data_IF_756868919954
#
_entry.id   IF_756868919954
#
_cell.length_a   1.000
_cell.length_b   1.000
_cell.length_c   1.000
_cell.angle_alpha   90.00
_cell.angle_beta   90.00
_cell.angle_gamma   90.00
#
_symmetry.space_group_name_H-M   'P 1'
#
loop_
_entity.id
_entity.type
_entity.pdbx_description
1 polymer ?
#
# COMPACT_ATOMS: atom_id res chain seq x y z
N UNK A 1 -34.10 21.06 3.02
CA UNK A 1 -34.05 19.62 3.02
C UNK A 1 -32.26 19.04 2.72
N UNK A 2 -31.39 20.31 2.23
CA UNK A 2 -29.95 19.83 2.18
C UNK A 2 -29.33 18.92 3.16
N UNK A 3 -29.61 18.96 4.16
CA UNK A 3 -28.91 18.36 5.42
C UNK A 3 -28.60 16.77 5.67
N UNK A 4 -29.63 15.83 4.99
CA UNK A 4 -29.54 14.54 5.01
C UNK A 4 -28.63 13.77 3.48
N UNK A 5 -28.19 14.75 2.88
CA UNK A 5 -27.24 14.31 1.72
C UNK A 5 -25.66 13.75 1.75
N UNK A 6 -24.94 15.11 2.70
CA UNK A 6 -23.90 15.04 3.45
C UNK A 6 -23.48 13.93 3.42
N UNK A 7 -23.91 13.19 4.43
CA UNK A 7 -23.54 11.75 4.92
C UNK A 7 -23.72 10.37 4.12
N UNK A 8 -23.99 10.21 2.91
CA UNK A 8 -24.33 9.75 1.78
C UNK A 8 -23.34 9.91 1.09
N UNK A 9 -23.43 11.14 0.34
CA UNK A 9 -22.13 11.53 -0.36
C UNK A 9 -20.77 11.29 0.30
N UNK A 10 -20.64 11.61 1.21
CA UNK A 10 -19.09 11.14 2.16
C UNK A 10 -19.17 9.98 2.18
N UNK A 11 -20.32 8.82 2.28
CA UNK A 11 -20.58 7.31 2.36
C UNK A 11 -19.99 7.16 1.37
N UNK A 12 -20.70 7.56 -0.08
CA UNK A 12 -19.95 7.64 -1.73
C UNK A 12 -18.53 7.73 -1.88
N UNK A 13 -18.80 8.76 -1.18
CA UNK A 13 -16.83 8.78 -1.84
C UNK A 13 -15.82 7.63 -1.01
N UNK A 14 -16.27 7.15 0.26
CA UNK A 14 -15.35 6.46 0.91
C UNK A 14 -15.45 5.15 0.40
N UNK A 15 -16.73 4.41 -0.44
CA UNK A 15 -16.41 3.66 -0.94
C UNK A 15 -15.80 3.95 -2.42
N UNK A 16 -16.07 4.83 -2.96
CA UNK A 16 -14.96 5.04 -4.19
C UNK A 16 -13.38 4.87 -3.39
N UNK A 17 -13.40 5.44 -2.81
CA UNK A 17 -11.66 5.19 -1.88
C UNK A 17 -11.18 3.88 -2.14
N UNK A 18 -12.21 3.07 -1.49
CA UNK A 18 -11.83 1.43 -1.26
C UNK A 18 -11.85 1.16 -2.50
N UNK A 19 -12.97 1.14 -3.34
CA UNK A 19 -12.60 1.14 -4.73
C UNK A 19 -11.50 1.21 -5.11
N UNK A 20 -10.69 2.45 -5.17
CA UNK A 20 -9.22 2.04 -5.70
C UNK A 20 -8.32 1.28 -4.95
N UNK A 21 -8.09 1.23 -3.51
CA UNK A 21 -7.34 0.59 -3.10
C UNK A 21 -7.46 -1.07 -3.69
N UNK A 22 -8.71 -1.82 -3.39
CA UNK A 22 -8.99 -2.92 -3.96
C UNK A 22 -8.51 -3.24 -5.62
N UNK A 23 -8.91 -2.38 -5.63
CA UNK A 23 -8.56 -2.08 -7.65
C UNK A 23 -6.72 -2.24 -8.03
N UNK A 24 -6.21 -1.19 -7.04
CA UNK A 24 -4.66 -1.45 -6.63
C UNK A 24 -4.41 -2.26 -6.64
N UNK A 25 -4.75 -3.18 -5.36
CA UNK A 25 -4.61 -4.55 -5.18
C UNK A 25 -4.55 -5.43 -5.96
N UNK A 26 -5.73 -5.62 -6.67
CA UNK A 26 -5.87 -6.68 -7.77
C UNK A 26 -4.82 -6.35 -8.97
N UNK A 27 -4.58 -5.16 -9.33
CA UNK A 27 -3.41 -4.91 -10.48
C UNK A 27 -2.03 -5.43 -9.87
N UNK A 28 -1.98 -5.16 -8.90
CA UNK A 28 -0.69 -5.56 -8.03
C UNK A 28 -0.29 -6.94 -7.53
N UNK A 29 -1.56 -7.89 -7.78
CA UNK A 29 -1.23 -9.53 -7.27
C UNK A 29 -0.04 -10.34 -7.74
N UNK A 30 0.12 -10.18 -8.72
CA UNK A 30 1.82 -10.53 -9.84
C UNK A 30 2.89 -10.04 -8.86
N UNK A 31 2.69 -8.76 -8.75
CA UNK A 31 3.89 -8.17 -8.65
C UNK A 31 4.72 -8.62 -7.34
N UNK A 32 6.24 -9.16 -7.21
CA UNK A 32 6.89 -9.41 -6.50
C UNK A 32 7.25 -8.35 -5.13
N UNK A 33 6.97 -8.86 -4.00
CA UNK A 33 7.77 -8.23 -2.76
C UNK A 33 6.06 -7.42 -2.42
N UNK A 34 4.86 -7.18 -3.12
CA UNK A 34 3.47 -6.64 -2.94
C UNK A 34 2.73 -6.51 -1.55
N UNK A 35 3.01 -5.62 -0.73
CA UNK A 35 2.01 -5.39 0.13
C UNK A 35 0.57 -5.17 0.00
N UNK A 36 -0.34 -5.79 0.01
CA UNK A 36 -1.64 -5.76 0.15
C UNK A 36 -2.43 -4.21 1.40
N UNK A 37 -2.83 -3.29 0.63
CA UNK A 37 -3.50 -1.98 1.19
C UNK A 37 -4.55 -2.18 1.68
N UNK A 38 -5.02 -1.47 2.66
CA UNK A 38 -6.20 -1.69 3.35
C UNK A 38 -7.00 0.11 3.06
N UNK A 39 -7.79 0.20 2.86
CA UNK A 39 -8.64 1.45 3.35
C UNK A 39 -9.02 1.76 4.98
N UNK A 40 -8.79 2.70 5.26
CA UNK A 40 -8.65 2.88 6.99
C UNK A 40 -9.88 4.28 6.92
N UNK A 41 -11.10 4.54 7.89
CA UNK A 41 -12.20 5.18 7.07
C UNK A 41 -12.34 5.33 9.00
N UNK A 42 -12.20 7.00 9.35
CA UNK A 42 -12.61 7.38 10.78
C UNK A 42 -13.78 7.79 10.47
N UNK A 43 -14.71 8.00 11.29
CA UNK A 43 -16.03 8.24 11.48
C UNK A 43 -15.87 10.00 12.44
N UNK A 44 -16.02 10.98 11.26
CA UNK A 44 -16.02 12.19 12.58
C UNK A 44 -17.22 13.07 13.03
N UNK A 45 -17.61 13.35 14.15
CA UNK A 45 -18.95 13.30 14.61
C UNK A 45 -18.01 14.89 15.02
N UNK A 46 -19.46 15.64 14.15
CA UNK A 46 -18.99 17.43 14.27
C UNK A 46 -19.23 17.89 15.65
N UNK A 47 -17.96 17.61 16.22
CA UNK A 47 -17.62 18.77 17.73
C UNK A 47 -17.84 19.98 17.47
N UNK A 48 -18.87 20.68 18.49
CA UNK A 48 -18.96 22.54 18.22
C UNK A 48 -17.91 22.68 18.65
N UNK A 49 -16.98 24.11 17.90
CA UNK A 49 -16.03 24.47 18.12
C UNK A 49 -15.80 25.62 19.09
N UNK A 50 -15.59 25.88 19.80
CA UNK A 50 -15.04 27.29 21.09
C UNK A 50 -15.37 28.27 20.34
N UNK A 51 -16.09 29.21 20.59
CA UNK A 51 -16.32 30.53 19.38
C UNK A 51 -17.09 30.52 17.80
N UNK A 52 -17.52 29.55 17.56
CA UNK A 52 -18.50 29.69 16.78
C UNK A 52 -19.89 29.94 17.11
N UNK A 53 -20.55 31.02 16.35
CA UNK A 53 -22.14 30.41 17.50
C UNK A 53 -22.90 29.60 17.09
N UNK A 54 -23.59 29.14 18.22
CA UNK A 54 -24.39 27.91 19.07
C UNK A 54 -25.51 28.09 17.23
N UNK A 55 -24.91 27.41 16.16
CA UNK A 55 -25.92 26.60 15.09
C UNK A 55 -26.03 25.51 15.95
N UNK A 56 -27.52 25.53 16.39
CA UNK A 56 -27.66 23.50 16.85
C UNK A 56 -27.28 22.64 15.92
N UNK A 57 -25.90 22.01 15.74
CA UNK A 57 -25.48 21.24 15.01
C UNK A 57 -25.72 19.96 16.29
N UNK A 58 -27.02 19.18 15.71
CA UNK A 58 -27.79 17.90 16.39
C UNK A 58 -26.27 16.98 16.05
N UNK A 59 -25.65 17.10 17.17
CA UNK A 59 -24.81 15.47 17.40
C UNK A 59 -24.61 14.25 16.33
N UNK A 60 -25.77 14.50 15.48
CA UNK A 60 -25.90 13.27 14.74
C UNK A 60 -25.55 13.15 13.45
N UNK A 61 -24.77 14.21 12.93
CA UNK A 61 -23.59 14.28 11.76
C UNK A 61 -22.77 13.68 11.94
N UNK A 62 -22.55 12.04 11.45
CA UNK A 62 -21.45 11.52 11.18
C UNK A 62 -20.85 11.66 9.76
N UNK A 63 -19.55 12.40 9.61
CA UNK A 63 -18.94 12.24 8.40
C UNK A 63 -18.11 11.28 8.28
N UNK A 64 -17.79 10.67 7.51
CA UNK A 64 -16.85 9.21 7.09
C UNK A 64 -15.95 10.38 6.37
N UNK A 65 -14.77 10.54 6.94
CA UNK A 65 -13.56 10.98 6.28
C UNK A 65 -12.48 9.38 6.81
N UNK A 66 -11.54 10.01 5.11
CA UNK A 66 -10.49 9.12 4.83
C UNK A 66 -8.89 8.95 5.43
N UNK A 67 -9.17 7.90 6.27
CA UNK A 67 -8.01 7.89 7.28
C UNK A 67 -6.54 7.63 6.86
N UNK A 68 -6.39 7.59 5.64
CA UNK A 68 -5.11 6.93 4.52
C UNK A 68 -5.07 5.51 4.43
N UNK A 69 -4.35 4.93 3.94
CA UNK A 69 -4.11 3.09 3.95
C UNK A 69 -2.96 2.84 5.01
N UNK A 70 -3.41 1.71 4.98
CA UNK A 70 -2.68 0.89 5.96
C UNK A 70 -2.23 -0.27 5.29
N UNK A 71 -0.63 -0.74 5.11
CA UNK A 71 -0.35 -1.85 4.42
C UNK A 71 -0.31 -2.96 5.22
N UNK A 72 -0.55 -4.07 4.93
CA UNK A 72 -0.60 -5.37 5.57
C UNK A 72 1.15 -6.26 4.96
N UNK A 73 1.45 -5.80 6.29
CA UNK A 73 2.77 -6.56 6.50
C UNK A 73 3.20 -8.36 6.39
N UNK A 74 2.42 -8.79 6.19
CA UNK A 74 1.84 -10.38 5.97
C UNK A 74 3.18 -10.58 5.11
N UNK A 75 3.69 -11.38 5.44
CA UNK A 75 4.42 -12.32 4.14
C UNK A 75 3.63 -12.93 3.20
N UNK A 76 3.72 -12.94 1.92
CA UNK A 76 3.42 -13.95 0.79
C UNK A 76 4.38 -15.15 0.74
N UNK A 77 3.62 -15.62 -0.32
CA UNK A 77 4.31 -16.90 -1.00
C UNK A 77 5.70 -17.12 -1.31
N UNK A 78 6.29 -18.38 -0.91
CA UNK A 78 7.63 -18.25 -1.84
C UNK A 78 7.67 -18.89 -3.14
N UNK A 79 8.03 -18.18 -4.14
CA UNK A 79 8.00 -18.78 -5.16
C UNK A 79 9.52 -19.06 -5.83
N UNK A 80 10.38 -20.30 -6.56
CA UNK A 80 11.57 -20.73 -6.64
C UNK A 80 11.15 -20.39 -7.84
N UNK A 81 12.95 -19.23 -8.20
CA UNK A 81 12.97 -19.13 -9.52
C UNK A 81 13.80 -19.90 -10.23
N UNK A 82 15.39 -20.26 -9.18
CA UNK A 82 16.83 -20.88 -9.26
C UNK A 82 17.39 -19.46 -10.47
N UNK A 83 16.83 -18.50 -10.03
CA UNK A 83 17.71 -17.17 -10.87
C UNK A 83 18.47 -16.92 -9.48
N UNK A 84 20.21 -16.55 -9.70
CA UNK A 84 21.15 -16.23 -8.95
C UNK A 84 21.07 -14.99 -8.45
N UNK A 85 20.39 -13.97 -8.52
CA UNK A 85 19.94 -12.63 -8.80
C UNK A 85 18.88 -12.78 -8.30
N UNK A 86 17.63 -13.34 -7.77
CA UNK A 86 16.31 -13.55 -7.60
C UNK A 86 16.54 -13.75 -5.84
N UNK A 87 16.19 -12.81 -5.17
CA UNK A 87 16.35 -13.00 -3.27
C UNK A 87 14.97 -12.55 -2.47
N UNK A 88 14.31 -13.90 -2.13
CA UNK A 88 13.30 -13.17 -0.85
C UNK A 88 14.13 -13.23 0.52
N UNK A 89 13.25 -12.60 1.35
CA UNK A 89 13.49 -12.31 2.94
C UNK A 89 12.32 -13.14 3.53
N UNK A 90 12.75 -13.90 4.06
CA UNK A 90 12.48 -14.53 5.23
C UNK A 90 12.40 -14.46 6.51
N UNK A 91 10.87 -13.37 7.32
CA UNK A 91 10.66 -12.97 8.38
C UNK A 91 10.74 -11.07 7.97
N UNK A 92 10.30 -10.45 9.31
CA UNK A 92 10.62 -8.97 8.99
C UNK A 92 11.58 -8.21 8.25
N UNK A 93 11.70 -8.21 7.56
CA UNK A 93 12.38 -7.06 6.56
C UNK A 93 12.33 -6.29 5.28
N UNK A 94 13.24 -5.30 5.14
CA UNK A 94 13.12 -4.81 3.54
C UNK A 94 14.91 -4.48 2.85
N UNK A 95 15.01 -4.77 1.63
CA UNK A 95 16.02 -4.31 1.66
C UNK A 95 16.35 -2.71 0.66
N UNK A 96 17.30 -2.06 0.61
CA UNK A 96 17.37 -1.06 0.86
C UNK A 96 18.12 -0.58 -0.67
N UNK A 97 17.04 0.38 -0.97
CA UNK A 97 17.77 0.76 -2.64
C UNK A 97 17.84 2.24 -2.32
N UNK A 98 18.70 2.51 -3.25
CA UNK A 98 19.56 4.25 -3.83
C UNK A 98 18.07 4.96 -5.31
N UNK A 99 17.43 5.58 -4.48
CA UNK A 99 16.26 5.79 -6.05
C UNK A 99 17.47 7.32 -6.03
N UNK A 100 16.48 8.14 -7.18
CA UNK A 100 16.86 10.08 -7.06
C UNK A 100 16.32 10.28 -5.98
N UNK A 101 14.77 10.07 -5.56
CA UNK A 101 14.58 10.67 -3.88
C UNK A 101 15.16 10.51 -2.93
N UNK A 102 16.34 9.58 -2.63
CA UNK A 102 16.71 9.40 -1.61
C UNK A 102 16.69 7.46 -1.47
N UNK A 103 17.58 7.41 0.03
CA UNK A 103 16.62 5.52 0.35
C UNK A 103 15.48 5.62 0.33
N UNK A 104 15.15 4.56 -0.25
CA UNK A 104 14.03 3.74 -0.34
C UNK A 104 14.05 2.41 0.16
N UNK A 105 12.86 1.48 0.54
CA UNK A 105 12.95 0.37 0.77
C UNK A 105 12.12 -0.42 0.24
N UNK A 106 12.30 -1.60 -0.04
CA UNK A 106 11.54 -2.50 -0.95
C UNK A 106 11.66 -3.76 -0.76
N UNK A 107 10.51 -5.08 -0.99
CA UNK A 107 10.72 -6.70 -0.24
C UNK A 107 10.61 -6.86 -1.70
N UNK A 108 10.32 -6.37 -2.51
CA UNK A 108 10.92 -6.91 -4.33
C UNK A 108 12.45 -7.53 -4.57
N UNK A 109 12.15 -8.29 -4.41
CA UNK A 109 14.08 -9.08 -4.76
C UNK A 109 14.14 -9.69 -6.23
N UNK A 110 13.52 -8.92 -6.84
CA UNK A 110 14.15 -9.52 -8.17
C UNK A 110 14.95 -8.83 -8.59
N UNK A 111 16.18 -8.80 -8.57
CA UNK A 111 17.56 -7.96 -9.03
C UNK A 111 17.98 -7.91 -10.42
N UNK A 112 18.38 -7.53 -11.14
CA UNK A 112 19.34 -7.44 -12.31
C UNK A 112 20.13 -6.94 -12.34
N UNK A 113 21.53 -7.89 -12.79
CA UNK A 113 22.72 -6.93 -12.84
C UNK A 113 22.81 -5.72 -14.31
N UNK A 114 23.25 -4.60 -13.64
CA UNK A 114 23.12 -3.25 -14.96
C UNK A 114 24.22 -3.61 -15.71
N UNK A 115 24.95 -2.66 -16.51
CA UNK A 115 25.91 -2.44 -17.95
C UNK A 115 27.34 -2.50 -16.57
N UNK A 116 27.29 -1.83 -15.78
CA UNK A 116 28.54 -1.51 -14.64
C UNK A 116 28.28 -2.56 -13.86
N UNK A 117 27.87 -3.84 -13.50
CA UNK A 117 27.66 -4.89 -12.77
C UNK A 117 27.69 -4.55 -11.16
N UNK A 118 26.87 -3.61 -11.00
CA UNK A 118 25.72 -3.24 -10.00
C UNK A 118 24.40 -4.05 -9.71
N UNK A 119 24.11 -4.77 -8.61
CA UNK A 119 22.70 -5.00 -8.47
C UNK A 119 21.95 -4.18 -8.28
N UNK A 120 21.16 -4.11 -9.08
CA UNK A 120 19.81 -2.57 -9.20
C UNK A 120 17.99 -3.54 -9.27
N UNK A 121 17.54 -2.91 -8.51
CA UNK A 121 15.88 -3.05 -8.93
C UNK A 121 15.71 -3.01 -10.78
N UNK A 122 14.18 -3.89 -10.92
CA UNK A 122 14.01 -3.88 -12.65
C UNK A 122 14.17 -2.19 -12.79
N UNK A 123 13.64 -1.14 -11.83
CA UNK A 123 13.72 0.27 -12.33
C UNK A 123 14.85 0.83 -12.22
N UNK A 124 15.71 0.10 -11.66
CA UNK A 124 17.56 1.01 -11.97
C UNK A 124 18.14 1.06 -10.90
N UNK A 125 17.33 0.62 -9.72
CA UNK A 125 17.55 1.74 -8.53
C UNK A 125 18.81 0.59 -7.75
N UNK A 126 20.19 0.77 -7.64
CA UNK A 126 20.99 0.24 -6.96
C UNK A 126 20.52 -0.13 -5.34
N UNK A 127 20.97 -1.67 -4.89
CA UNK A 127 20.72 -2.38 -4.04
C UNK A 127 21.99 -1.95 -3.78
N UNK A 128 21.58 -1.30 -2.02
CA UNK A 128 22.84 -1.13 -1.00
C UNK A 128 22.98 -2.23 -0.11
N UNK A 129 24.32 -2.55 0.11
CA UNK A 129 25.10 -3.53 1.00
C UNK A 129 25.38 -2.60 2.17
N UNK A 130 26.37 -3.00 3.15
CA UNK A 130 26.82 -2.28 3.91
C UNK A 130 27.25 -1.35 3.62
N UNK A 131 28.85 -1.29 2.95
CA UNK A 131 28.97 -0.80 2.08
C UNK A 131 29.13 0.42 1.10
N UNK A 132 28.09 0.05 0.97
CA UNK A 132 26.88 0.99 -0.30
C UNK A 132 26.47 0.33 -1.30
N UNK A 133 26.34 0.30 -2.55
CA UNK A 133 25.45 -0.03 -4.00
C UNK A 133 26.80 -1.08 -4.05
N UNK A 134 26.32 -2.40 -4.45
CA UNK A 134 26.46 -3.96 -4.46
C UNK A 134 27.12 -3.87 -5.67
N UNK A 135 28.34 -3.77 -6.00
CA UNK A 135 29.09 -4.09 -7.32
C UNK A 135 29.01 -5.76 -7.43
N UNK A 136 28.94 -6.20 -8.31
CA UNK A 136 29.03 -8.33 -8.23
C UNK A 136 30.11 -8.38 -9.66
N UNK A 137 31.58 -8.55 -9.25
CA UNK A 137 32.61 -9.13 -10.00
C UNK A 137 32.04 -10.02 -11.27
N UNK A 138 32.98 -10.36 -12.33
CA UNK A 138 32.85 -12.03 -12.91
C UNK A 138 32.76 -12.85 -12.28
N UNK A 139 31.84 -13.73 -12.44
CA UNK A 139 31.71 -15.24 -11.38
C UNK A 139 30.53 -15.64 -10.83
N UNK A 140 30.54 -16.57 -10.21
CA UNK A 140 28.98 -17.43 -9.26
C UNK A 140 28.86 -16.64 -8.63
N UNK A 141 27.86 -15.81 -8.82
CA UNK A 141 27.18 -14.98 -7.00
C UNK A 141 26.91 -16.27 -6.39
N UNK A 142 26.73 -15.44 -5.34
CA UNK A 142 26.36 -16.48 -3.97
C UNK A 142 25.95 -15.59 -3.22
N UNK A 143 24.51 -15.90 -2.84
CA UNK A 143 24.02 -15.26 -1.45
C UNK A 143 23.16 -15.71 -0.28
N UNK A 144 24.07 -15.72 0.87
CA UNK A 144 23.95 -16.32 1.98
C UNK A 144 22.86 -15.87 2.69
N UNK A 145 22.06 -17.02 3.71
CA UNK A 145 21.07 -16.41 4.78
C UNK A 145 21.54 -15.74 5.71
N UNK A 146 22.22 -15.02 6.09
CA UNK A 146 23.01 -13.85 6.90
C UNK A 146 22.75 -12.31 5.74
N UNK A 147 22.55 -12.96 4.59
CA UNK A 147 22.97 -11.67 3.36
C UNK A 147 24.03 -11.30 3.07
N UNK A 148 25.30 -11.94 2.99
CA UNK A 148 26.42 -12.20 2.69
C UNK A 148 26.74 -12.52 1.45
N UNK A 149 27.18 -11.35 0.25
CA UNK A 149 27.42 -11.50 -1.02
C UNK A 149 28.62 -11.86 -1.56
N UNK A 150 28.90 -13.24 -1.77
CA UNK A 150 29.98 -13.90 -2.10
C UNK A 150 30.04 -13.98 -4.05
N UNK A 151 30.76 -14.02 -4.74
CA UNK A 151 31.27 -14.00 -6.18
C UNK A 151 32.60 -14.96 -6.09
N UNK A 152 32.45 -15.83 -6.39
CA UNK A 152 33.98 -16.73 -7.01
C UNK A 152 34.50 -17.32 -5.52
N UNK A 153 33.46 -17.11 -4.28
CA UNK A 153 34.43 -17.71 -3.14
C UNK A 153 34.50 -16.57 -2.58
N UNK A 154 34.91 -14.76 -3.41
CA UNK A 154 35.74 -13.95 -2.69
C UNK A 154 34.06 -13.22 -2.10
N UNK A 155 34.22 -12.89 -0.67
CA UNK A 155 33.67 -11.92 -0.31
C UNK A 155 33.42 -10.41 -0.86
N UNK A 156 32.10 -9.99 -1.02
CA UNK A 156 32.12 -8.47 -1.93
C UNK A 156 31.27 -7.49 -0.76
N UNK A 157 30.38 -8.08 -0.24
CA UNK A 157 29.84 -7.21 0.41
C UNK A 157 28.05 -8.10 1.39
N UNK A 158 27.24 -7.20 1.77
CA UNK A 158 26.61 -8.04 2.65
C UNK A 158 25.35 -7.16 2.68
N UNK A 159 24.13 -7.47 2.33
CA UNK A 159 22.61 -6.86 1.70
C UNK A 159 22.14 -6.30 3.08
N UNK A 160 22.09 -4.84 3.00
CA UNK A 160 21.76 -3.71 3.95
C UNK A 160 20.18 -4.45 4.23
N UNK A 161 19.44 -4.91 5.35
CA UNK A 161 18.49 -5.66 5.80
C UNK A 161 17.97 -5.00 7.09
N UNK A 162 16.50 -3.97 6.60
CA UNK A 162 16.12 -3.21 7.85
C UNK A 162 14.60 -3.19 8.07
N UNK A 163 14.06 -3.09 9.46
CA UNK A 163 12.62 -3.09 9.74
C UNK A 163 12.60 -1.83 9.76
N UNK A 164 11.28 -1.72 9.22
CA UNK A 164 10.69 -0.03 10.46
C UNK A 164 10.10 -0.55 11.53
N UNK A 165 10.75 0.84 12.60
CA UNK A 165 10.64 0.61 14.04
C UNK A 165 8.70 0.81 13.99
N UNK A 166 8.38 2.11 13.28
CA UNK A 166 6.92 1.98 13.55
C UNK A 166 6.17 1.73 11.87
N UNK A 167 6.18 0.47 11.63
CA UNK A 167 5.48 0.07 10.37
C UNK A 167 4.04 0.92 9.81
N UNK A 168 3.41 1.45 10.71
CA UNK A 168 2.33 2.42 10.11
C UNK A 168 2.83 3.56 9.84
N UNK A 169 3.70 3.87 10.22
CA UNK A 169 4.50 5.40 9.36
C UNK A 169 5.30 5.31 7.76
N UNK A 170 4.90 3.69 7.47
CA UNK A 170 5.58 3.64 6.02
C UNK A 170 4.19 3.65 5.13
N UNK A 171 4.82 4.66 3.81
CA UNK A 171 3.96 4.84 2.94
C UNK A 171 4.96 4.31 1.33
N UNK A 172 4.14 3.65 0.48
CA UNK A 172 3.90 3.33 -0.95
C UNK A 172 4.46 4.62 -1.37
N UNK A 173 5.26 4.54 -2.29
CA UNK A 173 5.81 5.71 -3.37
C UNK A 173 6.18 5.18 -4.47
N UNK A 174 5.80 4.87 -5.66
CA UNK A 174 6.41 4.07 -6.96
C UNK A 174 6.68 2.95 -7.19
N UNK A 175 5.87 2.24 -6.18
CA UNK A 175 6.26 0.63 -5.93
C UNK A 175 7.33 0.48 -4.65
N UNK A 176 7.87 1.24 -4.18
CA UNK A 176 8.68 1.11 -3.32
C UNK A 176 8.00 1.83 -1.90
N UNK A 177 8.82 1.78 -0.39
CA UNK A 177 8.67 1.84 0.58
C UNK A 177 9.43 3.06 0.86
N UNK A 178 8.44 4.07 1.60
CA UNK A 178 9.19 5.13 2.27
C UNK A 178 8.89 4.94 3.55
N UNK A 179 9.68 5.83 4.62
CA UNK A 179 8.99 5.73 6.14
C UNK A 179 9.87 7.42 6.55
N UNK A 180 9.19 8.25 7.27
CA UNK A 180 9.87 8.86 8.03
C UNK A 180 10.05 8.73 9.76
N UNK A 181 9.87 7.44 9.82
CA UNK A 181 9.74 7.01 10.76
C UNK A 181 11.89 6.64 10.88
N UNK A 182 11.90 6.15 12.60
CA UNK A 182 13.44 5.22 12.56
C UNK A 182 13.36 3.88 11.77
N UNK A 183 14.55 3.54 10.77
CA UNK A 183 14.58 1.97 10.67
C UNK A 183 15.69 1.10 11.64
N UNK A 184 15.55 -0.12 11.65
CA UNK A 184 16.23 -1.06 12.56
C UNK A 184 17.17 -1.92 11.84
N UNK A 185 18.42 -1.96 11.72
CA UNK A 185 18.78 -3.15 11.20
C UNK A 185 17.90 -4.54 11.71
N UNK A 186 17.82 -5.28 10.55
CA UNK A 186 16.95 -6.64 10.99
C UNK A 186 17.91 -7.97 10.28
N UNK A 187 18.73 -8.57 11.73
CA UNK A 187 19.39 -9.40 11.61
C UNK A 187 19.11 -11.06 11.64
N UNK A 188 18.05 -10.75 12.46
CA UNK A 188 16.59 -12.47 12.06
C UNK A 188 16.73 -12.37 11.15
N UNK A 189 16.46 -11.50 10.23
CA UNK A 189 16.01 -12.02 8.89
C UNK A 189 16.47 -12.73 7.94
N UNK A 190 16.06 -13.76 7.68
CA UNK A 190 16.61 -14.86 6.35
C UNK A 190 16.79 -14.34 5.42
N UNK A 191 17.98 -14.76 4.41
CA UNK A 191 18.06 -14.50 2.90
C UNK A 191 17.68 -16.45 2.49
N UNK A 192 16.86 -16.16 1.15
CA UNK A 192 16.47 -17.35 0.64
C UNK A 192 17.14 -16.82 -1.09
N UNK A 193 18.42 -17.06 -1.51
CA UNK A 193 18.53 -16.99 -3.03
C UNK A 193 18.12 -18.13 -3.56
N UNK A 194 17.57 -17.29 -5.17
CA UNK A 194 16.78 -18.49 -6.07
C UNK A 194 15.20 -18.18 -5.72
N UNK A 195 14.80 -17.47 -4.87
CA UNK A 195 13.38 -17.16 -4.88
C UNK A 195 12.80 -16.05 -4.74
N UNK A 196 11.84 -15.61 -4.88
CA UNK A 196 11.04 -14.43 -5.00
C UNK A 196 9.54 -14.85 -4.35
N UNK A 197 9.30 -13.73 -2.99
CA UNK A 197 8.25 -13.57 -2.43
C UNK A 197 7.14 -13.07 -3.23
N UNK A 198 6.06 -13.53 -3.47
CA UNK A 198 4.78 -13.48 -4.59
C UNK A 198 4.07 -12.20 -3.96
N UNK A 199 2.72 -11.51 -3.99
CA UNK A 199 2.33 -10.45 -3.04
C UNK A 199 1.46 -11.49 -1.98
N UNK A 200 0.81 -10.83 -1.54
CA UNK A 200 -0.14 -11.27 -0.12
C UNK A 200 -1.63 -10.90 -0.11
N UNK A 201 -1.77 -10.49 -1.70
CA UNK A 201 -2.95 -9.98 -2.30
C UNK A 201 -3.79 -11.47 -2.51
N UNK A 202 -5.12 -11.68 -2.18
CA UNK A 202 -5.99 -12.51 -2.19
C UNK A 202 -6.73 -12.13 -3.45
N UNK A 203 -6.69 -12.60 -4.56
CA UNK A 203 -7.84 -12.13 -5.96
C UNK A 203 -9.22 -12.44 -5.29
N UNK A 204 -9.64 -13.96 -4.99
CA UNK A 204 -10.89 -13.80 -4.47
C UNK A 204 -11.23 -12.97 -3.64
N UNK A 205 -10.75 -12.58 -2.53
CA UNK A 205 -11.36 -11.65 -1.55
C UNK A 205 -11.58 -10.30 -2.13
N UNK A 206 -10.24 -9.93 -2.86
CA UNK A 206 -10.38 -8.56 -3.26
C UNK A 206 -11.81 -8.35 -4.58
N UNK A 207 -11.92 -9.65 -5.03
CA UNK A 207 -13.16 -9.06 -6.28
C UNK A 207 -14.39 -9.47 -5.53
N UNK A 208 -14.56 -10.17 -4.59
CA UNK A 208 -15.85 -10.13 -3.68
C UNK A 208 -15.70 -8.74 -2.82
N UNK A 209 -14.86 -8.44 -2.20
CA UNK A 209 -15.12 -6.71 -2.06
C UNK A 209 -15.20 -5.68 -2.76
N UNK A 210 -14.84 -5.81 -4.15
CA UNK A 210 -15.35 -5.07 -5.14
C UNK A 210 -16.75 -5.15 -5.67
N UNK A 211 -16.94 -6.56 -5.55
CA UNK A 211 -18.44 -6.87 -5.93
C UNK A 211 -19.38 -5.98 -4.87
N UNK A 212 -19.42 -6.26 -3.57
CA UNK A 212 -19.63 -5.62 -2.27
C UNK A 212 -19.53 -3.99 -1.91
N UNK A 213 -18.21 -3.23 -2.73
CA UNK A 213 -18.20 -2.31 -2.63
C UNK A 213 -19.14 -1.65 -3.79
N UNK A 214 -19.34 -2.11 -4.81
CA UNK A 214 -20.08 -1.42 -5.73
C UNK A 214 -21.53 -1.86 -5.93
N UNK A 215 -21.88 -3.05 -4.66
CA UNK A 215 -23.34 -2.83 -4.23
C UNK A 215 -23.59 -1.88 -3.68
N UNK A 216 -22.89 -1.65 -2.59
CA UNK A 216 -23.22 -0.32 -1.35
C UNK A 216 -22.81 1.12 -2.31
N UNK A 217 -22.27 1.45 -3.22
CA UNK A 217 -22.46 2.45 -3.73
C UNK A 217 -23.68 2.71 -4.83
N UNK A 218 -23.93 1.78 -5.53
CA UNK A 218 -25.37 1.73 -6.36
C UNK A 218 -26.70 1.91 -5.19
N UNK A 219 -25.78 1.54 -4.09
CA UNK A 219 -27.59 1.76 -2.70
C UNK A 219 -27.57 3.20 -2.66
N UNK A 220 -25.85 3.72 -2.40
CA UNK A 220 -25.86 5.13 -2.48
C UNK A 220 -26.56 6.35 -2.86
N UNK A 221 -26.21 5.34 -4.40
CA UNK A 221 -26.77 6.62 -5.83
C UNK A 221 -28.60 6.35 -5.62
N UNK A 222 -29.37 5.14 -5.47
CA UNK A 222 -30.34 4.90 -5.17
C UNK A 222 -30.78 5.70 -4.51
N UNK A 223 -30.75 6.13 -2.91
CA UNK A 223 -31.17 6.49 -2.07
C UNK A 223 -30.81 8.37 -1.89
N UNK A 224 -29.63 8.70 -3.05
CA UNK A 224 -29.32 10.21 -3.58
C UNK A 224 -31.22 10.79 -4.72
N UNK A 225 -30.61 9.63 -5.39
CA UNK A 225 -32.20 9.66 -6.73
C UNK A 225 -33.39 9.80 -5.83
N UNK A 226 -33.76 8.74 -4.87
CA UNK A 226 -34.94 8.97 -4.08
C UNK A 226 -34.99 9.91 -3.25
N UNK A 227 -34.11 10.89 -3.23
CA UNK A 227 -34.25 12.22 -2.17
C UNK A 227 -34.37 13.52 -3.29
N UNK A 228 -34.23 13.40 -4.57
CA UNK A 228 -34.09 14.45 -5.72
C UNK A 228 -35.18 14.04 -6.05
N UNK A 229 -35.99 12.79 -6.16
CA UNK A 229 -37.38 12.77 -6.55
C UNK A 229 -38.41 13.01 -5.51
N UNK A 230 -38.15 13.40 -4.61
CA UNK A 230 -39.17 13.60 -3.34
C UNK A 230 -39.33 14.75 -3.19
N UNK A 231 -37.81 15.44 -3.45
CA UNK A 231 -38.21 17.40 -3.28
C UNK A 231 -38.55 17.53 -4.68
N UNK A 232 -38.76 17.06 -5.73
CA UNK A 232 -39.13 17.41 -7.21
C UNK A 232 -40.82 17.66 -6.70
N UNK A 233 -41.13 16.34 -6.35
CA UNK A 233 -42.18 15.85 -6.15
C UNK A 233 -43.32 17.18 -4.72
N UNK A 234 -42.34 17.05 -3.80
CA UNK A 234 -42.78 18.17 -3.10
C UNK A 234 -43.47 19.57 -3.49
N UNK A 235 -42.17 20.08 -4.40
CA UNK A 235 -42.45 21.69 -5.00
C UNK A 235 -42.92 21.48 -6.61
N UNK A 236 -43.81 20.36 -6.49
CA UNK A 236 -45.10 20.11 -7.86
C UNK A 236 -46.28 20.27 -6.91
N UNK A 237 -46.15 19.20 -5.52
CA UNK A 237 -47.46 20.02 -4.76
C UNK A 237 -47.53 21.54 -4.57
N UNK A 238 -46.82 21.76 -3.89
CA UNK A 238 -46.72 23.44 -3.25
C UNK A 238 -47.09 24.04 -4.11
N UNK A 239 -46.58 23.83 -5.57
CA UNK A 239 -46.27 24.79 -6.71
C UNK A 239 -48.15 24.25 -7.48
N UNK A 240 -49.08 23.91 -7.12
CA UNK A 240 -50.53 23.94 -7.56
C UNK A 240 -51.38 24.90 -7.14
N UNK A 241 -51.73 26.41 -7.68
CA UNK A 241 -52.77 26.99 -7.15
C UNK A 241 -54.10 26.23 -7.03
N UNK A 242 -54.53 26.16 -5.78
CA UNK A 242 -55.99 25.88 -5.75
C UNK A 242 -57.07 26.75 -6.69
#
# INVERSE_FOLDING_TARGET
MDRGIYPIVSGAIAQERRMDVVAANLAHIQTVGYKRETAVFRTLLAKPQPGVPKMKINADKVFTSGGGTFLDWKGGSFRTTGSPTDVALEGEGFFVVKTPRGVEYTRSGNFVLNTTRQLVTREGAPVLGQSGPIQVPVGKLVINAAGDVTVGGAAVDTLRIVKFKDPASAVRVAGQYTTKGRVDPSPETKVVQGALEDSNVNAIGELIAMIEINRSYEAAQKVVQAMDDAERQAVTEIGRPA
#
